data_IF_260111919241
#
_entry.id   IF_260111919241
#
_cell.length_a   1.000
_cell.length_b   1.000
_cell.length_c   1.000
_cell.angle_alpha   90.00
_cell.angle_beta   90.00
_cell.angle_gamma   90.00
#
_symmetry.space_group_name_H-M   'P 1'
#
loop_
_entity.id
_entity.type
_entity.pdbx_description
1 polymer ?
#
# COMPACT_ATOMS: atom_id res chain seq x y z
N UNK A 1 -7.54 9.58 20.54
CA UNK A 1 -7.86 8.11 19.92
C UNK A 1 -6.10 7.23 19.62
N UNK A 2 -5.83 6.50 20.12
CA UNK A 2 -4.33 5.71 19.98
C UNK A 2 -4.27 5.46 18.60
N UNK A 3 -3.62 5.67 17.58
CA UNK A 3 -3.55 5.23 16.53
C UNK A 3 -2.32 4.23 16.17
N UNK A 4 -2.42 3.02 15.68
CA UNK A 4 -1.95 1.59 15.70
C UNK A 4 -0.29 1.89 14.87
N UNK A 5 1.05 1.20 15.19
CA UNK A 5 1.50 0.74 14.68
C UNK A 5 1.00 0.62 12.92
N UNK A 6 2.13 1.58 12.03
CA UNK A 6 1.84 1.04 10.67
C UNK A 6 1.89 -0.51 10.20
N UNK A 7 1.34 -0.54 9.30
CA UNK A 7 1.16 -2.33 8.95
C UNK A 7 2.77 -2.56 8.39
N UNK A 8 3.61 -3.55 8.33
CA UNK A 8 4.39 -4.01 7.97
C UNK A 8 4.45 -5.40 7.09
N UNK A 9 4.56 -4.90 5.63
CA UNK A 9 4.54 -5.57 4.62
C UNK A 9 5.82 -6.05 3.95
N UNK A 10 7.02 -5.81 4.45
CA UNK A 10 8.38 -6.38 3.31
C UNK A 10 8.03 -7.49 3.57
N UNK A 11 8.59 -8.10 2.34
CA UNK A 11 9.20 -10.27 2.97
C UNK A 11 7.80 -10.58 2.85
N UNK A 12 6.20 -10.03 2.62
CA UNK A 12 5.40 -11.15 2.50
C UNK A 12 4.82 -11.51 0.90
N UNK A 13 5.21 -12.79 1.36
CA UNK A 13 4.37 -13.43 -0.18
C UNK A 13 2.64 -13.52 -0.30
N UNK A 14 2.22 -12.93 -1.41
CA UNK A 14 0.75 -12.62 -1.66
C UNK A 14 0.50 -13.36 -2.72
N UNK A 15 -0.82 -13.55 -2.92
CA UNK A 15 -1.10 -13.95 -4.70
C UNK A 15 -2.50 -12.96 -4.66
N UNK A 16 -2.16 -12.51 -6.12
CA UNK A 16 -3.02 -12.02 -6.74
C UNK A 16 -4.12 -13.07 -7.73
N UNK A 17 -5.70 -12.98 -7.65
CA UNK A 17 -6.62 -13.63 -8.45
C UNK A 17 -6.96 -12.62 -9.92
N UNK A 18 -6.63 -12.69 -11.09
CA UNK A 18 -6.78 -11.95 -12.35
C UNK A 18 -8.33 -12.13 -12.68
N UNK A 19 -8.69 -11.48 -13.41
CA UNK A 19 -10.21 -11.50 -13.68
C UNK A 19 -10.65 -12.89 -14.69
N UNK A 20 -9.78 -13.96 -15.13
CA UNK A 20 -9.54 -14.83 -15.73
C UNK A 20 -9.35 -16.07 -14.83
N UNK A 21 -9.34 -15.80 -13.09
CA UNK A 21 -8.92 -16.83 -12.19
C UNK A 21 -7.59 -16.99 -12.07
N UNK A 22 -6.30 -16.83 -13.21
CA UNK A 22 -5.20 -17.06 -12.93
C UNK A 22 -4.91 -16.45 -11.79
N UNK A 23 -4.19 -17.17 -10.88
CA UNK A 23 -3.10 -17.11 -9.88
C UNK A 23 -1.89 -16.30 -10.08
N UNK A 24 -1.42 -15.55 -9.58
CA UNK A 24 -0.50 -14.42 -9.72
C UNK A 24 0.47 -14.23 -8.29
N UNK A 25 1.57 -15.40 -8.27
CA UNK A 25 2.63 -14.82 -6.71
C UNK A 25 3.01 -13.74 -6.56
N UNK A 26 3.41 -12.88 -5.57
CA UNK A 26 4.37 -12.20 -5.75
C UNK A 26 5.08 -12.01 -3.88
N UNK A 27 6.51 -11.44 -4.44
CA UNK A 27 6.76 -10.69 -3.14
C UNK A 27 6.32 -9.41 -2.35
N UNK A 28 6.89 -8.86 -1.83
CA UNK A 28 6.80 -7.27 -1.30
C UNK A 28 7.73 -7.30 -1.12
N UNK A 29 8.68 -6.59 -1.69
CA UNK A 29 10.41 -5.91 -1.60
C UNK A 29 10.33 -4.77 -0.93
N UNK A 30 9.72 -3.85 -0.88
CA UNK A 30 9.73 -2.73 -0.36
C UNK A 30 8.70 -1.29 -0.54
N UNK A 31 8.32 -0.91 0.33
CA UNK A 31 7.34 -0.13 0.42
C UNK A 31 7.59 1.36 0.96
N UNK A 32 6.89 2.68 0.32
CA UNK A 32 7.02 3.72 1.19
C UNK A 32 5.67 4.03 1.53
N UNK A 33 5.66 4.58 2.97
CA UNK A 33 4.25 4.93 3.18
C UNK A 33 4.30 6.94 3.70
N UNK A 34 3.17 6.70 3.38
CA UNK A 34 3.07 8.51 3.40
C UNK A 34 1.50 8.43 3.81
N UNK A 35 1.87 9.51 5.20
CA UNK A 35 0.89 9.56 6.02
C UNK A 35 0.17 11.41 5.48
N UNK A 36 -0.47 11.07 4.66
CA UNK A 36 -1.26 12.78 4.40
C UNK A 36 -1.87 13.43 5.66
N UNK A 37 -0.78 14.81 5.60
CA UNK A 37 -1.56 15.57 6.34
C UNK A 37 -2.99 16.03 6.75
N UNK A 38 -3.95 15.88 5.70
CA UNK A 38 -5.36 15.59 5.96
C UNK A 38 -5.77 14.95 6.54
N UNK A 39 -5.26 13.53 6.66
CA UNK A 39 -6.12 12.43 7.03
C UNK A 39 -5.17 11.60 8.19
N UNK A 40 -4.87 11.97 9.34
CA UNK A 40 -3.67 10.82 9.90
C UNK A 40 -4.07 9.04 9.98
N UNK A 41 -5.61 9.15 10.47
CA UNK A 41 -6.15 7.79 9.95
C UNK A 41 -6.13 7.23 8.67
N UNK A 42 -5.38 7.83 7.57
CA UNK A 42 -5.28 7.22 6.37
C UNK A 42 -3.57 7.02 6.32
N UNK A 43 -3.16 6.28 5.60
CA UNK A 43 -1.95 5.97 5.30
C UNK A 43 -1.71 5.62 3.43
N UNK A 44 -1.13 5.82 2.63
CA UNK A 44 -0.80 5.69 1.30
C UNK A 44 0.48 5.01 1.85
N UNK A 45 0.55 3.91 0.76
CA UNK A 45 1.48 3.06 0.71
C UNK A 45 1.63 3.02 -0.69
N UNK A 46 2.92 2.76 -1.18
CA UNK A 46 3.53 2.53 -2.58
C UNK A 46 4.86 1.00 -2.16
N UNK A 47 4.08 0.24 -3.15
CA UNK A 47 4.42 -1.15 -2.54
C UNK A 47 5.43 -1.47 -4.02
N UNK A 48 6.83 -2.17 -3.72
CA UNK A 48 7.22 -2.52 -5.32
C UNK A 48 6.96 -3.73 -4.80
N UNK A 49 6.19 -4.72 -5.94
CA UNK A 49 5.95 -6.28 -5.69
C UNK A 49 7.17 -6.91 -7.14
N UNK A 50 7.69 -8.14 -6.92
CA UNK A 50 7.83 -8.93 -7.21
C UNK A 50 7.44 -10.34 -7.86
N UNK A 51 6.95 -10.56 -9.05
CA UNK A 51 6.25 -11.20 -9.35
C UNK A 51 7.44 -12.83 -9.86
N UNK A 52 6.69 -13.88 -9.17
CA UNK A 52 7.76 -15.20 -8.97
C UNK A 52 7.71 -15.88 -10.19
N UNK A 53 6.50 -15.92 -11.59
CA UNK A 53 6.30 -16.27 -12.95
C UNK A 53 7.10 -15.63 -13.67
N UNK A 54 6.97 -14.54 -13.80
CA UNK A 54 7.98 -13.14 -15.11
C UNK A 54 9.41 -12.72 -14.41
N UNK A 55 9.48 -12.70 -12.96
CA UNK A 55 10.44 -12.00 -12.43
C UNK A 55 10.48 -10.39 -12.57
N UNK A 56 9.35 -10.38 -13.32
CA UNK A 56 9.23 -8.28 -13.41
C UNK A 56 9.07 -7.73 -12.10
N UNK A 57 8.95 -6.78 -11.94
CA UNK A 57 8.72 -5.90 -10.90
C UNK A 57 7.68 -4.57 -11.33
N UNK A 58 6.87 -4.79 -10.53
CA UNK A 58 5.54 -4.28 -10.43
C UNK A 58 4.80 -3.07 -9.42
N UNK A 59 4.86 -1.73 -9.52
CA UNK A 59 4.23 -0.82 -8.36
C UNK A 59 2.61 -1.18 -7.87
N UNK A 60 2.62 -0.89 -6.94
CA UNK A 60 1.02 -1.21 -6.36
C UNK A 60 0.87 0.12 -5.24
N UNK A 61 -0.13 0.76 -5.64
CA UNK A 61 -0.76 2.08 -4.80
C UNK A 61 -1.78 1.77 -3.91
N UNK A 62 -1.76 1.67 -2.45
CA UNK A 62 -2.90 0.95 -1.98
C UNK A 62 -2.84 1.93 -1.03
N UNK A 63 -3.68 1.47 0.39
CA UNK A 63 -3.81 2.51 1.32
C UNK A 63 -4.44 1.70 2.99
N UNK A 64 -3.93 1.83 3.63
CA UNK A 64 -4.73 2.01 4.57
C UNK A 64 -5.63 2.74 5.53
N UNK A 65 -7.02 2.55 5.96
CA UNK A 65 -7.47 3.83 6.71
C UNK A 65 -7.70 2.96 8.57
N UNK A 66 -7.82 3.48 9.05
CA UNK A 66 -8.21 3.19 10.89
C UNK A 66 -9.81 3.18 10.18
N UNK A 67 -9.97 2.00 10.79
CA UNK A 67 -11.74 1.50 11.21
C UNK A 67 -12.48 2.18 11.86
N UNK A 68 -13.86 2.74 11.62
CA UNK A 68 -14.82 3.57 12.26
C UNK A 68 -16.29 2.72 12.73
N UNK A 69 -16.20 1.75 11.82
CA UNK A 69 -17.63 0.93 12.33
C UNK A 69 -17.22 0.05 13.12
N UNK A 70 -18.40 -0.06 13.56
CA UNK A 70 -18.21 -0.66 15.61
C UNK A 70 -17.84 -2.43 14.13
N UNK A 71 -17.36 -3.27 15.32
CA UNK A 71 -17.02 -4.32 14.79
C UNK A 71 -15.40 -5.27 14.81
N UNK A 72 -15.18 -6.03 13.92
CA UNK A 72 -13.63 -6.20 13.94
C UNK A 72 -12.97 -5.00 13.71
N UNK A 73 -13.04 -4.75 12.77
CA UNK A 73 -11.96 -3.54 12.11
C UNK A 73 -11.77 -2.23 12.91
N UNK A 74 -12.76 -1.90 13.72
CA UNK A 74 -13.02 -0.61 14.75
C UNK A 74 -11.48 -0.65 15.43
N UNK A 75 -10.51 0.67 14.87
CA UNK A 75 -9.28 1.26 15.44
C UNK A 75 -8.02 0.45 14.92
N UNK A 76 -8.50 -0.34 14.17
CA UNK A 76 -7.38 -1.41 13.38
C UNK A 76 -7.32 -0.51 12.11
N UNK A 77 -6.22 -0.92 11.38
CA UNK A 77 -5.79 -0.79 9.59
C UNK A 77 -6.14 -1.65 8.89
N UNK A 78 -7.47 -0.79 8.24
CA UNK A 78 -8.00 -2.30 7.13
C UNK A 78 -7.30 -1.49 5.63
N UNK A 79 -6.99 -2.52 4.46
CA UNK A 79 -6.19 -2.40 3.31
C UNK A 79 -7.59 -2.03 2.50
N UNK A 80 -7.15 -1.43 1.72
CA UNK A 80 -7.86 -0.73 0.63
C UNK A 80 -6.88 -0.51 -0.99
N UNK A 81 -7.43 -0.72 -2.16
CA UNK A 81 -6.48 -0.33 -3.02
C UNK A 81 -7.01 -0.45 -4.11
N UNK A 82 -8.44 0.84 -3.92
CA UNK A 82 -9.51 1.35 -4.95
C UNK A 82 -8.34 2.65 -5.53
N UNK A 83 -9.43 3.34 -6.65
CA UNK A 83 -8.56 4.59 -7.29
C UNK A 83 -8.54 5.52 -6.21
N UNK A 84 -7.21 5.64 -5.77
CA UNK A 84 -6.61 6.57 -4.59
C UNK A 84 -7.15 8.39 -4.85
N UNK A 85 -7.74 8.71 -4.11
CA UNK A 85 -7.75 10.66 -4.63
C UNK A 85 -7.11 10.60 -3.24
N UNK A 86 -5.78 11.39 -3.80
CA UNK A 86 -4.84 12.29 -3.09
C UNK A 86 -4.62 14.06 -3.63
N UNK A 87 -4.48 14.34 -2.55
CA UNK A 87 -3.64 15.66 -3.22
C UNK A 87 -2.21 15.62 -3.89
N UNK A 88 -2.10 16.56 -4.79
CA UNK A 88 -0.62 17.00 -5.35
C UNK A 88 0.52 16.96 -4.51
N UNK A 89 0.39 17.77 -3.23
CA UNK A 89 1.69 17.50 -2.23
C UNK A 89 1.98 15.99 -2.01
N UNK A 90 0.76 15.36 -1.66
CA UNK A 90 0.60 13.62 -0.57
C UNK A 90 1.61 13.08 -2.44
N UNK A 91 1.06 13.22 -3.17
CA UNK A 91 1.29 12.28 -4.46
C UNK A 91 2.55 12.85 -4.64
N UNK A 92 3.40 13.52 -4.96
CA UNK A 92 4.42 14.55 -5.10
C UNK A 92 5.60 13.69 -3.87
N UNK A 93 5.30 13.88 -2.84
CA UNK A 93 5.84 13.32 -1.77
C UNK A 93 6.24 12.04 -1.92
N UNK A 94 5.41 10.91 -2.31
CA UNK A 94 5.66 9.88 -2.36
C UNK A 94 6.50 9.63 -3.38
N UNK A 95 5.81 10.28 -4.97
CA UNK A 95 7.07 10.18 -6.21
C UNK A 95 8.50 10.71 -5.46
N UNK A 96 8.75 11.58 -5.01
CA UNK A 96 10.11 11.93 -4.65
C UNK A 96 10.64 10.48 -3.79
N UNK A 97 9.85 10.42 -2.96
CA UNK A 97 10.54 9.00 -2.06
C UNK A 97 10.95 7.81 -2.91
N UNK A 98 10.32 7.59 -3.97
CA UNK A 98 10.32 6.63 -5.42
C UNK A 98 11.70 6.79 -5.93
N UNK A 99 11.57 8.28 -6.55
CA UNK A 99 13.15 8.68 -6.85
C UNK A 99 14.57 8.44 -5.98
N UNK A 100 13.82 9.05 -4.74
CA UNK A 100 15.15 9.09 -3.91
C UNK A 100 15.56 7.66 -3.40
N UNK A 101 15.06 6.60 -3.59
CA UNK A 101 15.29 4.86 -3.80
C UNK A 101 15.31 4.38 -4.84
N UNK A 102 15.73 5.08 -6.14
CA UNK A 102 16.03 4.78 -7.36
C UNK A 102 14.79 4.06 -8.23
N UNK A 103 13.69 4.05 -8.01
CA UNK A 103 12.45 2.88 -8.21
C UNK A 103 12.10 3.53 -9.43
N UNK A 104 12.13 5.04 -9.86
CA UNK A 104 11.69 5.82 -11.03
C UNK A 104 13.15 6.92 -11.12
#
# INVERSE_FOLDING_TARGET
MIIPDLPKNVGAKRALIGINGDRRLFTILDEIHHVPASNPEKVIYLQKLQFEDSRESEFRLGYYMVGKKAGRTRGRWVWAQFALMVHARDLRAIIQKAKKKGWI
#
